data_IF_024085704577
#
_entry.id   IF_024085704577
#
_cell.length_a   1.000
_cell.length_b   1.000
_cell.length_c   1.000
_cell.angle_alpha   90.00
_cell.angle_beta   90.00
_cell.angle_gamma   90.00
#
_symmetry.space_group_name_H-M   'P 1'
#
loop_
_entity.id
_entity.type
_entity.pdbx_description
1 polymer ?
#
# COMPACT_ATOMS: atom_id res chain seq x y z
N UNK A 1 -36.88 -38.82 -32.92
CA UNK A 1 -37.67 -40.02 -33.26
C UNK A 1 -37.21 -40.61 -34.39
N UNK A 2 -36.83 -41.74 -34.25
CA UNK A 2 -36.48 -43.07 -34.96
C UNK A 2 -35.22 -43.03 -35.61
N UNK A 3 -34.23 -43.85 -36.00
CA UNK A 3 -34.65 -45.11 -35.13
C UNK A 3 -33.31 -45.83 -35.94
N UNK A 4 -32.17 -46.47 -35.22
CA UNK A 4 -31.10 -47.32 -35.47
C UNK A 4 -31.28 -48.51 -36.75
N UNK A 5 -30.29 -48.70 -37.47
CA UNK A 5 -30.09 -50.02 -37.63
C UNK A 5 -28.56 -50.21 -38.26
N UNK A 6 -27.58 -50.88 -37.57
CA UNK A 6 -26.77 -51.76 -38.10
C UNK A 6 -26.69 -52.47 -39.59
N UNK A 7 -25.45 -52.70 -40.29
CA UNK A 7 -24.59 -53.94 -40.44
C UNK A 7 -23.09 -53.67 -40.21
N UNK A 8 -22.24 -55.08 -39.76
CA UNK A 8 -21.29 -55.69 -39.56
C UNK A 8 -20.52 -56.01 -40.66
N UNK A 9 -18.85 -55.53 -40.33
CA UNK A 9 -17.91 -56.10 -41.25
C UNK A 9 -16.53 -56.45 -40.51
N UNK A 10 -16.59 -57.80 -40.13
CA UNK A 10 -15.55 -58.86 -39.54
C UNK A 10 -14.48 -58.38 -40.69
N UNK A 11 -13.30 -57.75 -39.83
CA UNK A 11 -11.77 -58.45 -40.30
C UNK A 11 -10.78 -58.70 -38.98
N UNK A 12 -10.45 -59.27 -39.36
CA UNK A 12 -9.17 -59.96 -37.88
C UNK A 12 -7.94 -59.82 -38.48
N UNK A 13 -7.03 -59.82 -37.62
CA UNK A 13 -5.53 -59.83 -37.27
C UNK A 13 -4.67 -58.98 -38.41
N UNK A 14 -3.94 -58.35 -37.80
CA UNK A 14 -2.67 -58.37 -37.86
C UNK A 14 -1.89 -57.59 -36.45
N UNK A 15 -1.54 -58.32 -35.70
CA UNK A 15 -0.77 -58.12 -34.84
C UNK A 15 0.65 -57.32 -35.03
N UNK A 16 1.04 -55.98 -34.13
CA UNK A 16 2.36 -55.81 -34.44
C UNK A 16 2.37 -55.05 -32.98
N UNK A 17 3.28 -55.31 -32.11
CA UNK A 17 3.61 -55.54 -31.10
C UNK A 17 4.86 -54.45 -31.31
N UNK A 18 4.29 -53.26 -31.16
CA UNK A 18 5.40 -52.11 -31.09
C UNK A 18 5.22 -51.46 -29.90
N UNK A 19 6.99 -52.29 -29.24
CA UNK A 19 7.02 -51.62 -27.61
C UNK A 19 7.00 -50.31 -27.63
N UNK A 20 6.14 -49.44 -27.74
CA UNK A 20 6.36 -48.04 -27.42
C UNK A 20 6.64 -47.56 -26.14
N UNK A 21 8.03 -47.51 -25.78
CA UNK A 21 8.12 -47.38 -24.38
C UNK A 21 7.42 -45.78 -23.85
N UNK A 22 6.33 -46.05 -22.95
CA UNK A 22 5.80 -44.79 -22.32
C UNK A 22 6.63 -43.97 -21.43
N UNK A 23 7.53 -43.14 -22.01
CA UNK A 23 7.83 -42.13 -20.77
C UNK A 23 7.24 -41.62 -20.27
N UNK A 24 7.38 -41.38 -18.72
CA UNK A 24 6.30 -40.34 -18.34
C UNK A 24 6.82 -38.95 -18.69
N UNK A 25 5.77 -38.56 -19.21
CA UNK A 25 5.65 -37.05 -19.47
C UNK A 25 6.07 -36.50 -18.21
N UNK A 26 6.82 -35.63 -17.51
CA UNK A 26 7.15 -34.85 -16.11
C UNK A 26 6.65 -33.46 -16.65
N UNK A 27 5.26 -33.63 -16.49
CA UNK A 27 4.66 -32.05 -16.38
C UNK A 27 5.72 -31.11 -15.14
N UNK A 28 6.72 -30.71 -15.92
CA UNK A 28 7.63 -29.56 -15.72
C UNK A 28 6.25 -28.35 -14.97
N UNK A 29 6.19 -28.36 -13.89
CA UNK A 29 5.45 -27.79 -13.08
C UNK A 29 6.39 -26.14 -13.57
N UNK A 30 5.70 -25.57 -14.39
CA UNK A 30 5.98 -23.92 -14.59
C UNK A 30 6.19 -23.62 -13.66
N UNK A 31 6.97 -23.27 -12.43
CA UNK A 31 7.08 -21.92 -11.49
C UNK A 31 7.07 -20.88 -12.05
N UNK A 32 5.94 -20.36 -12.73
CA UNK A 32 5.69 -19.21 -13.00
C UNK A 32 6.49 -18.05 -12.13
N UNK A 33 7.47 -17.89 -12.58
CA UNK A 33 8.34 -16.60 -12.54
C UNK A 33 7.57 -15.38 -11.77
N UNK A 34 7.72 -14.91 -10.40
CA UNK A 34 6.80 -13.99 -10.34
C UNK A 34 6.90 -12.54 -10.86
N UNK A 35 5.87 -12.09 -12.15
CA UNK A 35 6.17 -10.78 -12.23
C UNK A 35 6.70 -9.63 -12.05
N UNK A 36 7.29 -8.98 -12.23
CA UNK A 36 9.03 -8.10 -12.08
C UNK A 36 7.97 -6.84 -10.68
N UNK A 37 6.53 -7.03 -10.88
CA UNK A 37 5.46 -6.62 -9.75
C UNK A 37 5.11 -7.06 -8.44
N UNK A 38 5.28 -8.27 -8.70
CA UNK A 38 5.13 -9.41 -7.85
C UNK A 38 6.11 -9.20 -6.74
N UNK A 39 7.63 -9.71 -7.35
CA UNK A 39 8.71 -9.18 -7.05
C UNK A 39 9.02 -8.45 -5.91
N UNK A 40 8.54 -6.67 -6.81
CA UNK A 40 8.80 -5.64 -6.01
C UNK A 40 7.88 -5.44 -5.04
N UNK A 41 6.60 -5.85 -5.01
CA UNK A 41 5.83 -6.09 -4.45
C UNK A 41 5.92 -6.80 -2.28
N UNK A 42 6.74 -8.06 -3.08
CA UNK A 42 7.28 -8.69 -1.80
C UNK A 42 8.48 -8.20 -1.04
N UNK A 43 9.23 -7.81 -2.47
CA UNK A 43 10.68 -6.84 -1.44
C UNK A 43 10.16 -5.70 -0.32
N UNK A 44 8.93 -4.65 -1.15
CA UNK A 44 8.30 -3.99 -0.15
C UNK A 44 7.50 -4.48 0.70
N UNK A 45 7.03 -5.20 1.03
CA UNK A 45 6.55 -6.07 2.00
C UNK A 45 7.29 -6.13 3.28
N UNK A 46 8.60 -7.15 2.44
CA UNK A 46 9.71 -7.50 3.17
C UNK A 46 10.24 -6.28 4.04
N UNK A 47 10.45 -5.33 3.58
CA UNK A 47 11.26 -4.36 3.96
C UNK A 47 10.05 -3.56 4.98
N UNK A 48 9.14 -3.33 5.22
CA UNK A 48 7.85 -3.03 6.09
C UNK A 48 7.72 -3.70 6.90
N UNK A 49 8.16 -5.10 6.91
CA UNK A 49 7.47 -6.37 8.15
C UNK A 49 8.71 -5.94 9.26
N UNK A 50 10.04 -5.38 8.74
CA UNK A 50 10.86 -4.91 9.59
C UNK A 50 10.76 -4.05 10.75
N UNK A 51 9.44 -3.36 10.10
CA UNK A 51 9.55 -2.11 11.15
C UNK A 51 7.90 -2.13 11.46
N UNK A 52 8.13 -2.56 12.96
CA UNK A 52 6.53 -2.80 13.81
C UNK A 52 6.25 -1.16 13.85
N UNK A 53 7.58 -0.54 14.43
CA UNK A 53 5.96 1.08 14.57
C UNK A 53 7.11 2.17 14.28
N UNK A 54 6.91 2.94 13.75
CA UNK A 54 7.38 4.01 14.28
C UNK A 54 7.32 5.53 14.80
N UNK A 55 7.92 6.88 14.93
CA UNK A 55 7.41 7.93 15.29
C UNK A 55 7.87 8.80 14.04
N UNK A 56 7.56 9.98 13.75
CA UNK A 56 8.37 11.28 13.28
C UNK A 56 7.46 12.55 12.90
N UNK A 57 8.31 13.42 12.59
CA UNK A 57 7.88 14.82 12.15
C UNK A 57 7.73 14.86 10.74
N UNK A 58 7.01 15.34 10.12
CA UNK A 58 6.62 15.33 8.85
C UNK A 58 6.43 17.19 8.27
N UNK A 59 7.01 17.35 7.30
CA UNK A 59 6.73 18.95 6.73
C UNK A 59 6.35 18.18 4.69
N UNK A 60 5.30 18.68 4.57
CA UNK A 60 3.92 18.67 3.86
C UNK A 60 4.52 19.88 2.44
N UNK A 61 4.29 19.54 1.33
CA UNK A 61 4.11 20.68 0.06
C UNK A 61 3.27 19.74 -1.23
N UNK A 62 2.30 20.40 -1.38
CA UNK A 62 1.10 20.05 -2.52
C UNK A 62 1.62 20.83 -3.43
N UNK A 63 1.81 20.59 -4.37
CA UNK A 63 2.10 21.22 -5.94
C UNK A 63 1.34 20.72 -7.12
N UNK A 64 0.74 21.44 -7.46
CA UNK A 64 0.44 21.11 -8.99
C UNK A 64 0.82 20.45 -10.31
N UNK A 65 -0.06 20.15 -11.03
CA UNK A 65 0.34 19.27 -12.09
C UNK A 65 0.97 20.43 -12.93
N UNK A 66 1.26 21.69 -12.48
CA UNK A 66 1.86 22.29 -13.35
C UNK A 66 3.22 22.99 -12.34
N UNK A 67 3.22 22.41 -11.75
CA UNK A 67 4.32 22.45 -10.43
C UNK A 67 4.37 23.73 -9.55
N UNK A 68 3.31 24.74 -9.81
CA UNK A 68 2.81 25.43 -8.90
C UNK A 68 2.96 24.80 -7.22
N UNK A 69 3.50 25.73 -5.92
CA UNK A 69 3.40 25.19 -4.78
C UNK A 69 1.83 25.92 -4.22
N UNK A 70 0.77 24.87 -3.79
CA UNK A 70 -0.35 25.44 -3.78
C UNK A 70 -0.39 26.01 -2.14
N UNK A 71 0.07 23.97 -1.36
CA UNK A 71 0.08 24.37 0.16
C UNK A 71 1.52 23.96 1.19
N UNK A 72 1.45 23.81 1.91
CA UNK A 72 2.41 23.68 2.81
C UNK A 72 1.59 23.07 3.93
N UNK A 73 2.20 22.47 5.05
CA UNK A 73 1.85 22.21 5.89
C UNK A 73 2.64 21.07 6.57
N UNK A 74 2.76 20.56 8.32
CA UNK A 74 3.21 20.06 8.74
C UNK A 74 2.91 19.76 10.03
N UNK A 75 3.39 18.47 10.36
CA UNK A 75 2.94 17.56 11.51
C UNK A 75 3.54 16.46 12.51
N UNK A 76 2.86 15.70 12.92
CA UNK A 76 3.57 14.61 13.54
C UNK A 76 2.81 13.24 12.97
N UNK A 77 3.71 12.09 12.83
CA UNK A 77 2.98 10.99 12.14
C UNK A 77 3.64 9.85 13.43
N UNK A 78 2.59 8.93 13.82
CA UNK A 78 2.86 7.38 14.53
C UNK A 78 2.12 6.46 14.02
N UNK A 79 2.90 5.46 13.90
CA UNK A 79 2.35 3.76 13.33
C UNK A 79 2.75 2.99 13.56
N UNK A 80 1.80 2.16 14.45
CA UNK A 80 2.18 0.72 15.24
C UNK A 80 1.21 0.01 14.55
N UNK A 81 1.92 -0.98 14.20
CA UNK A 81 1.09 -2.49 13.52
C UNK A 81 0.83 -3.28 14.52
N UNK A 82 -0.53 -4.07 13.85
CA UNK A 82 -1.29 -3.75 12.58
C UNK A 82 -2.33 -2.76 12.42
N UNK A 83 -2.34 -1.91 11.42
CA UNK A 83 -3.58 -1.13 11.03
C UNK A 83 -3.36 0.44 12.40
N UNK A 84 -2.65 0.34 13.33
CA UNK A 84 -2.72 1.84 13.74
C UNK A 84 -1.93 2.83 13.55
N UNK A 85 -2.48 4.04 13.34
CA UNK A 85 -1.64 5.43 12.90
C UNK A 85 -2.21 6.29 13.60
N UNK A 86 -1.61 7.30 13.47
CA UNK A 86 -1.93 9.39 13.93
C UNK A 86 -1.32 9.99 12.92
N UNK A 87 -2.13 10.12 11.94
CA UNK A 87 -1.64 11.31 11.31
C UNK A 87 -1.66 12.63 11.61
N UNK A 88 -1.30 13.60 12.38
CA UNK A 88 -1.51 15.36 12.94
C UNK A 88 -0.90 15.93 12.48
N UNK A 89 -1.60 16.72 11.41
CA UNK A 89 -1.39 18.06 10.94
C UNK A 89 -1.23 19.08 12.06
N UNK A 90 -0.26 19.82 12.18
CA UNK A 90 -0.81 20.91 13.52
C UNK A 90 -0.46 22.45 12.95
N UNK A 91 0.17 22.40 11.38
CA UNK A 91 0.26 23.84 11.04
C UNK A 91 -0.12 23.76 9.44
N UNK A 92 -0.49 24.52 8.79
CA UNK A 92 -0.99 26.10 9.50
C UNK A 92 -2.75 25.52 9.93
N UNK A 93 -3.66 24.34 9.10
CA UNK A 93 -4.76 23.97 9.80
C UNK A 93 -4.66 22.80 10.55
N UNK A 94 -4.85 22.52 11.48
CA UNK A 94 -5.08 21.35 12.46
C UNK A 94 -5.74 20.24 11.75
N UNK A 95 -4.71 18.87 11.69
CA UNK A 95 -6.25 17.73 10.99
C UNK A 95 -5.92 16.59 11.82
N UNK A 96 -6.64 15.47 11.97
CA UNK A 96 -6.19 14.37 12.58
C UNK A 96 -6.80 13.48 11.70
N UNK A 97 -5.99 12.67 11.82
CA UNK A 97 -6.61 11.01 10.81
C UNK A 97 -5.19 10.09 11.86
N UNK A 98 -6.86 9.61 12.65
CA UNK A 98 -6.34 8.81 13.71
C UNK A 98 -7.15 7.11 13.41
N UNK A 99 -6.71 6.24 13.19
CA UNK A 99 -6.68 4.66 12.94
C UNK A 99 -7.01 3.75 14.42
N UNK A 100 -7.99 2.91 14.75
CA UNK A 100 -8.05 2.58 16.07
C UNK A 100 -7.44 0.90 15.71
N UNK A 101 -7.54 0.87 14.51
CA UNK A 101 -7.21 -0.57 13.93
C UNK A 101 -8.05 -0.81 13.25
N UNK A 102 -9.23 -0.26 13.06
CA UNK A 102 -10.60 -0.88 12.62
C UNK A 102 -11.42 0.10 11.82
N UNK A 103 -11.46 1.31 12.64
CA UNK A 103 -11.86 2.66 12.64
C UNK A 103 -10.78 3.70 11.64
N UNK A 104 -10.98 4.35 10.96
CA UNK A 104 -10.19 5.47 11.03
C UNK A 104 -10.86 7.05 10.37
N UNK A 105 -11.23 7.72 11.92
CA UNK A 105 -11.23 9.22 12.18
C UNK A 105 -10.58 10.49 11.53
N UNK A 106 -11.18 11.12 11.07
CA UNK A 106 -11.06 12.35 10.09
C UNK A 106 -11.53 12.95 11.18
N UNK A 107 -11.08 14.29 11.74
CA UNK A 107 -11.22 15.32 12.46
C UNK A 107 -10.37 16.62 12.07
N UNK A 108 -10.98 17.69 11.65
CA UNK A 108 -11.21 18.79 11.43
C UNK A 108 -11.42 19.79 12.57
N UNK A 109 -10.79 20.51 13.46
CA UNK A 109 -11.11 21.49 14.58
C UNK A 109 -11.76 22.70 14.23
N UNK A 110 -11.76 23.39 12.77
CA UNK A 110 -12.00 24.36 12.41
C UNK A 110 -13.59 24.69 12.07
N UNK A 111 -13.96 23.31 11.58
CA UNK A 111 -15.26 22.86 11.30
C UNK A 111 -16.03 22.01 12.32
N UNK A 112 -15.67 21.89 13.16
CA UNK A 112 -16.19 21.02 14.13
C UNK A 112 -16.68 19.32 13.90
N UNK A 113 -16.02 19.46 12.71
CA UNK A 113 -16.05 17.74 12.28
C UNK A 113 -15.35 16.44 12.59
N UNK A 114 -16.16 15.61 12.43
CA UNK A 114 -15.56 14.42 12.12
C UNK A 114 -16.18 13.15 11.21
N UNK A 115 -14.97 12.88 10.53
CA UNK A 115 -16.03 11.55 9.37
C UNK A 115 -15.17 10.16 10.13
N UNK A 116 -16.12 9.03 10.55
CA UNK A 116 -15.97 8.08 10.42
C UNK A 116 -15.75 7.08 9.30
N UNK A 117 -14.29 6.30 9.09
CA UNK A 117 -14.39 5.25 7.30
C UNK A 117 -14.12 3.90 8.13
N UNK A 118 -14.30 2.81 7.55
CA UNK A 118 -14.02 1.52 7.81
C UNK A 118 -12.14 1.79 7.12
N UNK A 119 -11.47 1.09 7.42
CA UNK A 119 -9.69 0.92 7.72
C UNK A 119 -9.80 0.80 5.71
N UNK A 120 -10.62 -0.52 5.53
CA UNK A 120 -10.73 -0.43 3.86
C UNK A 120 -10.86 1.10 3.08
N UNK A 121 -12.12 1.01 3.34
CA UNK A 121 -12.56 2.46 2.61
C UNK A 121 -11.55 3.77 3.44
N UNK A 122 -11.00 3.84 3.98
CA UNK A 122 -9.92 5.39 4.48
C UNK A 122 -8.53 4.65 3.88
N UNK A 123 -8.13 3.58 3.24
CA UNK A 123 -7.02 3.42 2.82
C UNK A 123 -6.77 3.99 1.28
N UNK A 124 -8.19 4.11 0.19
CA UNK A 124 -8.26 4.61 -0.52
C UNK A 124 -8.07 6.12 -0.70
N UNK A 125 -8.09 7.32 0.46
CA UNK A 125 -7.97 8.53 0.87
C UNK A 125 -6.78 8.53 1.38
N UNK A 126 -6.21 7.55 2.19
CA UNK A 126 -5.04 8.02 3.05
C UNK A 126 -4.08 6.49 2.73
N UNK A 127 -3.53 6.43 1.21
CA UNK A 127 -2.85 5.15 1.41
C UNK A 127 -1.41 4.92 2.60
N UNK A 128 -1.06 5.70 3.00
CA UNK A 128 0.07 5.59 4.04
C UNK A 128 -0.63 4.45 5.19
N UNK A 129 -1.70 4.41 5.18
CA UNK A 129 -2.47 3.70 5.91
C UNK A 129 -2.05 2.04 5.26
N UNK A 130 -2.11 2.02 4.03
CA UNK A 130 -1.68 0.58 3.84
C UNK A 130 -0.56 0.53 4.07
N UNK A 131 1.00 1.00 4.52
CA UNK A 131 2.03 0.55 4.75
C UNK A 131 1.52 -0.13 6.93
N UNK A 132 0.95 0.09 6.93
CA UNK A 132 0.20 -0.34 8.60
C UNK A 132 -0.18 -1.84 8.49
N UNK A 133 -1.17 -2.19 7.51
CA UNK A 133 -1.54 -3.49 7.23
C UNK A 133 -0.76 -4.99 6.53
N UNK A 134 -1.62 -5.33 7.20
CA UNK A 134 -0.75 -6.88 7.25
C UNK A 134 -1.51 -7.72 5.96
N UNK A 135 -2.49 -7.36 6.06
CA UNK A 135 -3.30 -8.05 4.93
C UNK A 135 -3.34 -7.91 3.78
N UNK A 136 -3.37 -9.45 3.05
CA UNK A 136 -2.37 -9.61 1.28
C UNK A 136 -3.52 -9.22 0.86
N UNK A 137 -5.02 -9.24 0.95
CA UNK A 137 -6.10 -8.59 -0.11
C UNK A 137 -6.06 -7.46 -0.31
N UNK A 138 -5.72 -6.28 0.41
CA UNK A 138 -5.46 -5.28 0.24
C UNK A 138 -4.31 -4.74 -0.44
N UNK A 139 -3.07 -5.42 -0.26
CA UNK A 139 -2.40 -5.44 -1.78
C UNK A 139 -2.67 -5.64 -2.64
N UNK A 140 -3.27 -6.56 -2.88
CA UNK A 140 -3.71 -6.67 -4.39
C UNK A 140 -4.66 -5.88 -5.55
N UNK A 141 -4.53 -4.87 -4.87
CA UNK A 141 -5.66 -3.54 -5.47
C UNK A 141 -4.40 -2.70 -5.92
N UNK A 142 -3.19 -3.04 -5.39
CA UNK A 142 -1.78 -2.09 -6.07
C UNK A 142 -1.07 -2.98 -6.89
N UNK A 143 -0.46 -2.59 -7.62
CA UNK A 143 1.18 -2.81 -8.40
C UNK A 143 1.83 -2.07 -8.02
N UNK A 144 3.18 -2.69 -7.51
CA UNK A 144 4.22 -1.76 -7.09
C UNK A 144 5.53 -2.05 -8.21
N UNK A 145 6.04 -1.19 -8.36
CA UNK A 145 7.00 -1.08 -8.74
C UNK A 145 8.67 -0.13 -7.76
N UNK A 146 9.92 -1.60 -8.23
CA UNK A 146 11.11 -0.49 -7.41
C UNK A 146 11.71 0.17 -8.84
N UNK A 147 11.95 1.15 -8.18
CA UNK A 147 13.01 2.20 -9.26
C UNK A 147 14.10 2.14 -8.13
N UNK A 148 15.09 2.54 -9.27
CA UNK A 148 16.57 3.29 -8.72
C UNK A 148 16.25 4.61 -8.47
N UNK A 149 16.42 5.08 -7.25
CA UNK A 149 16.60 6.64 -7.55
C UNK A 149 17.10 6.84 -8.14
N UNK A 150 16.47 7.83 -9.23
CA UNK A 150 17.45 8.52 -10.24
C UNK A 150 17.97 9.98 -10.26
N UNK A 151 19.63 10.63 -9.82
CA UNK A 151 20.29 11.36 -10.79
C UNK A 151 20.32 12.59 -10.21
N UNK A 152 18.94 13.00 -9.30
CA UNK A 152 18.99 14.62 -8.88
C UNK A 152 18.24 14.51 -7.36
N UNK A 153 19.44 14.66 -6.59
CA UNK A 153 19.20 14.93 -4.97
C UNK A 153 18.87 13.81 -4.12
N UNK A 154 18.85 12.79 -4.94
CA UNK A 154 18.58 11.29 -3.82
C UNK A 154 19.38 10.39 -3.86
N UNK A 155 20.14 10.19 -2.62
CA UNK A 155 21.80 9.29 -2.82
C UNK A 155 21.48 7.80 -3.55
N UNK A 156 22.53 7.43 -4.19
CA UNK A 156 22.36 5.87 -5.43
C UNK A 156 22.00 5.03 -4.25
N UNK A 157 22.11 5.15 -3.28
CA UNK A 157 21.69 4.17 -1.88
C UNK A 157 20.36 3.86 -1.41
N UNK A 158 19.63 5.14 -2.05
CA UNK A 158 18.25 5.23 -1.77
C UNK A 158 17.49 4.40 -2.68
N UNK A 159 16.25 3.75 -1.83
CA UNK A 159 15.40 2.67 -3.00
C UNK A 159 14.34 3.78 -2.91
N UNK A 160 13.63 3.41 -4.15
CA UNK A 160 12.16 4.02 -4.46
C UNK A 160 11.29 3.10 -4.70
N UNK A 161 10.24 3.29 -4.18
CA UNK A 161 9.08 2.59 -4.48
C UNK A 161 8.08 3.02 -5.70
N UNK A 162 7.34 2.66 -6.08
CA UNK A 162 5.87 3.80 -6.75
C UNK A 162 4.63 1.95 -6.83
N UNK A 163 3.91 2.81 -5.78
CA UNK A 163 2.87 1.89 -5.54
C UNK A 163 1.54 2.66 -6.36
N UNK A 164 0.92 1.70 -7.01
CA UNK A 164 -0.13 2.34 -8.16
C UNK A 164 -1.46 1.56 -8.08
N UNK A 165 -2.43 2.38 -7.59
CA UNK A 165 -4.04 1.86 -7.25
C UNK A 165 -4.17 1.25 -8.95
N UNK A 166 -4.98 -0.39 -9.22
CA UNK A 166 -5.18 -0.94 -9.89
C UNK A 166 -6.72 -0.08 -10.53
N UNK A 167 -7.45 0.75 -9.23
CA UNK A 167 -8.80 1.27 -9.62
C UNK A 167 -8.43 2.25 -10.42
N UNK A 168 -9.41 2.45 -11.09
CA UNK A 168 -8.84 3.88 -12.48
C UNK A 168 -10.00 4.94 -11.22
N UNK A 169 -10.60 4.67 -11.05
CA UNK A 169 -11.29 5.58 -10.04
C UNK A 169 -11.02 6.04 -8.45
N UNK A 170 -9.65 5.49 -8.40
CA UNK A 170 -8.51 5.75 -6.81
C UNK A 170 -8.60 7.22 -7.10
N UNK A 171 -8.91 8.13 -6.24
CA UNK A 171 -8.76 9.62 -6.00
C UNK A 171 -7.22 9.73 -5.75
N UNK A 172 -6.29 8.81 -5.19
CA UNK A 172 -4.91 8.81 -4.96
C UNK A 172 -5.10 7.86 -6.06
N UNK A 173 -3.55 7.81 -7.06
CA UNK A 173 -3.39 7.67 -8.45
C UNK A 173 -2.71 6.81 -8.04
N UNK A 174 -1.52 7.33 -7.06
CA UNK A 174 0.16 6.22 -6.86
C UNK A 174 0.57 7.26 -5.15
N UNK A 175 1.19 6.36 -4.78
CA UNK A 175 2.13 6.52 -3.51
C UNK A 175 3.79 5.77 -3.96
N UNK A 176 4.38 6.85 -3.80
CA UNK A 176 6.02 6.62 -3.60
C UNK A 176 6.50 6.95 -2.33
N UNK A 177 6.81 5.83 -2.06
CA UNK A 177 8.21 6.09 -1.03
C UNK A 177 9.32 6.05 -1.07
N UNK A 178 10.50 6.44 -0.92
CA UNK A 178 11.71 6.88 -0.39
C UNK A 178 12.52 6.55 1.08
N UNK A 179 13.26 5.38 0.72
CA UNK A 179 14.21 4.87 1.88
C UNK A 179 15.20 5.20 1.66
N UNK A 180 15.82 5.86 2.49
CA UNK A 180 17.51 5.84 3.04
C UNK A 180 18.09 4.93 3.77
N UNK A 181 19.35 4.52 3.42
CA UNK A 181 20.28 3.83 4.34
C UNK A 181 20.84 4.84 5.22
N UNK A 182 20.95 5.90 5.77
CA UNK A 182 22.00 6.80 6.02
C UNK A 182 21.54 7.14 7.64
N UNK A 183 20.80 6.06 8.26
CA UNK A 183 20.23 6.01 9.65
C UNK A 183 21.33 4.91 10.55
N UNK A 184 22.39 5.31 11.52
CA UNK A 184 23.13 4.09 11.89
C UNK A 184 22.43 3.48 12.78
N UNK A 185 21.61 4.01 13.48
CA UNK A 185 20.41 3.71 14.92
C UNK A 185 19.50 2.34 14.26
N UNK A 186 19.29 2.30 13.16
CA UNK A 186 18.45 1.30 12.38
C UNK A 186 19.08 0.43 12.08
N UNK A 187 18.44 -1.13 11.89
CA UNK A 187 19.30 -2.36 11.17
C UNK A 187 18.33 -1.58 9.94
N UNK A 188 18.78 -1.54 8.64
CA UNK A 188 18.08 -1.38 7.24
C UNK A 188 18.01 0.05 6.73
N UNK A 189 16.74 0.40 6.12
CA UNK A 189 16.67 1.81 5.38
C UNK A 189 15.42 1.93 6.02
N UNK A 190 15.97 3.67 6.61
CA UNK A 190 14.51 4.20 7.29
C UNK A 190 13.44 4.87 5.94
N UNK A 191 12.12 5.16 6.39
CA UNK A 191 11.14 5.87 4.99
C UNK A 191 11.68 7.42 5.36
N UNK A 192 12.28 7.66 4.68
CA UNK A 192 13.05 9.31 4.54
C UNK A 192 11.77 10.24 3.77
N UNK A 193 10.86 9.93 2.58
CA UNK A 193 10.14 10.59 2.16
C UNK A 193 8.95 9.90 1.46
N UNK A 194 7.69 10.47 1.59
CA UNK A 194 6.38 9.82 0.56
C UNK A 194 5.75 10.77 -0.29
N UNK A 195 5.43 10.39 -1.26
CA UNK A 195 4.60 11.61 -2.28
C UNK A 195 3.39 10.79 -2.62
N UNK A 196 2.23 11.60 -2.79
CA UNK A 196 1.15 11.05 -3.05
C UNK A 196 0.74 11.81 -4.74
N UNK A 197 0.19 10.99 -5.36
CA UNK A 197 -0.04 11.65 -6.80
C UNK A 197 -1.64 11.46 -6.64
N UNK A 198 -2.81 12.39 -6.56
CA UNK A 198 -3.71 12.26 -6.79
C UNK A 198 -4.48 12.55 -8.06
N UNK A 199 -5.74 12.00 -8.01
CA UNK A 199 -6.59 12.37 -9.44
C UNK A 199 -6.49 13.80 -10.19
N UNK A 200 -6.76 14.85 -9.79
CA UNK A 200 -6.55 16.10 -9.83
C UNK A 200 -4.84 16.01 -10.89
N UNK A 201 -3.99 15.77 -10.42
CA UNK A 201 -2.63 15.81 -11.09
C UNK A 201 -2.03 16.25 -9.84
N UNK A 202 -2.49 16.42 -8.65
CA UNK A 202 -1.10 17.09 -7.48
C UNK A 202 -0.73 16.19 -7.04
N UNK A 203 0.94 16.60 -6.20
CA UNK A 203 1.47 16.25 -6.00
C UNK A 203 2.05 16.57 -4.43
N UNK A 204 1.39 15.76 -3.13
CA UNK A 204 1.95 16.08 -2.28
C UNK A 204 2.91 15.36 -1.52
N UNK A 205 4.27 16.59 -1.51
CA UNK A 205 5.68 15.72 -1.05
C UNK A 205 5.68 15.96 0.43
N UNK A 206 6.20 14.67 1.03
CA UNK A 206 5.72 14.66 2.49
C UNK A 206 7.80 14.08 2.92
N UNK A 207 8.06 15.10 3.53
CA UNK A 207 9.66 14.95 3.97
C UNK A 207 9.78 14.34 5.84
N UNK A 208 10.04 13.16 5.59
CA UNK A 208 9.94 12.93 6.99
C UNK A 208 11.27 13.28 8.34
N UNK A 209 11.50 13.65 9.46
CA UNK A 209 12.62 14.38 10.06
C UNK A 209 12.23 13.50 11.72
N UNK A 210 13.14 13.38 11.92
CA UNK A 210 13.26 12.97 14.18
C UNK A 210 12.86 11.71 14.12
N UNK A 211 13.32 10.58 12.65
CA UNK A 211 12.73 9.30 12.52
C UNK A 211 13.03 8.40 13.71
N UNK A 212 12.19 7.84 14.85
CA UNK A 212 11.95 6.45 15.80
C UNK A 212 11.67 5.97 15.61
N UNK A 213 12.56 4.55 15.36
CA UNK A 213 11.62 2.97 15.24
C UNK A 213 12.45 2.75 16.49
N UNK A 214 12.93 3.11 17.54
CA UNK A 214 13.27 2.44 18.85
C UNK A 214 12.77 2.15 19.80
N UNK A 215 12.13 3.75 19.83
CA UNK A 215 10.40 3.74 20.91
C UNK A 215 9.16 3.38 20.73
N UNK A 216 8.48 2.56 21.40
CA UNK A 216 7.51 2.19 20.77
C UNK A 216 6.15 3.75 20.94
N UNK A 217 5.30 4.16 20.31
CA UNK A 217 4.26 5.09 20.40
C UNK A 217 3.30 4.80 21.46
N UNK A 218 3.65 5.97 21.83
CA UNK A 218 2.68 5.69 23.10
C UNK A 218 0.79 5.35 22.47
N UNK A 219 0.09 4.72 23.33
CA UNK A 219 -1.18 3.90 22.89
C UNK A 219 -2.17 4.83 22.51
N UNK A 220 -2.30 5.99 23.61
CA UNK A 220 -3.22 6.56 23.34
C UNK A 220 -2.92 7.60 22.39
N UNK A 221 -2.21 7.65 21.25
CA UNK A 221 -1.71 8.13 20.10
C UNK A 221 -2.89 7.63 19.42
N UNK A 222 -3.06 6.23 19.40
CA UNK A 222 -4.26 5.62 18.36
C UNK A 222 -5.33 5.69 18.92
N UNK A 223 -6.01 6.26 19.71
CA UNK A 223 -7.36 6.17 20.34
C UNK A 223 -7.88 7.55 20.06
N UNK A 224 -8.75 7.79 19.30
CA UNK A 224 -9.66 8.78 19.28
C UNK A 224 -10.96 8.89 19.98
N UNK A 225 -10.91 9.85 20.67
CA UNK A 225 -12.38 10.53 21.12
C UNK A 225 -13.35 11.61 20.75
N UNK A 226 -14.14 11.28 20.62
CA UNK A 226 -14.90 12.36 19.77
C UNK A 226 -14.95 14.09 20.85
N UNK A 227 -14.86 14.55 20.31
CA UNK A 227 -14.65 16.01 21.40
C UNK A 227 -16.49 16.32 21.51
N UNK A 228 -16.61 17.14 22.58
CA UNK A 228 -18.34 17.04 23.11
C UNK A 228 -18.90 18.38 21.62
N UNK A 229 -19.67 18.05 21.25
CA UNK A 229 -20.47 19.30 20.16
C UNK A 229 -19.92 19.00 18.68
N UNK A 230 -19.15 17.94 18.52
CA UNK A 230 -18.65 17.56 16.85
C UNK A 230 -19.34 16.81 16.15
N UNK A 231 -19.89 17.49 15.07
CA UNK A 231 -20.79 16.75 14.15
C UNK A 231 -20.38 15.49 13.57
N UNK A 232 -20.89 14.11 13.92
CA UNK A 232 -19.93 12.69 13.51
C UNK A 232 -20.87 12.63 12.19
N UNK A 233 -20.02 12.06 11.00
CA UNK A 233 -20.24 11.75 9.61
C UNK A 233 -19.97 10.31 9.53
N UNK A 234 -21.08 9.37 9.61
CA UNK A 234 -20.51 8.23 10.08
C UNK A 234 -20.39 7.36 8.32
N UNK A 235 -18.96 6.83 7.88
CA UNK A 235 -19.27 6.89 6.21
C UNK A 235 -18.85 5.21 5.84
N UNK A 236 -18.80 4.44 7.46
CA UNK A 236 -18.82 2.76 7.25
C UNK A 236 -20.35 2.62 7.05
N UNK A 237 -20.18 1.74 5.95
CA UNK A 237 -21.17 0.50 5.10
C UNK A 237 -21.44 0.07 6.45
N UNK A 238 -22.58 -0.12 6.67
CA UNK A 238 -23.62 -1.63 7.63
C UNK A 238 -23.83 -2.32 6.85
#
# INVERSE_FOLDING_TARGET
MNKTFIVNATLVIALNIVTSSVMPVIAASQESSPTKFEASKKHLRAKLAHVNFFSANFTQEVVSDTGELLEKSSGKLAISKPNLANWHTLEPDELAIVSDGRDVWFYNPWIEQVSVYSLSAAIARTPILLLTSKDESLWQQYTVNEEKASLNKVSQQDKRFVIVAKDPNSQIKSLTLIFSAKNPKIKGSELSQLSFLDATGQISHIRLSNFDAQNIPESSLFHFSVPEGVQIDDQRAN
#
